data_IF_979187762996
#
_entry.id   IF_979187762996
#
_cell.length_a   1.000
_cell.length_b   1.000
_cell.length_c   1.000
_cell.angle_alpha   90.00
_cell.angle_beta   90.00
_cell.angle_gamma   90.00
#
_symmetry.space_group_name_H-M   'P 1'
#
loop_
_entity.id
_entity.type
_entity.pdbx_description
1 polymer ?
#
# COMPACT_ATOMS: atom_id res chain seq x y z
N UNK A 1 36.52 21.91 2.61
CA UNK A 1 35.63 22.29 1.07
C UNK A 1 36.06 23.50 0.75
N UNK A 2 35.43 24.22 -0.51
CA UNK A 2 36.18 25.13 -1.06
C UNK A 2 35.04 25.82 -1.43
N UNK A 3 34.62 27.44 -1.59
CA UNK A 3 33.58 27.73 -2.24
C UNK A 3 33.23 27.41 -3.33
N UNK A 4 34.35 27.36 -4.37
CA UNK A 4 33.80 26.51 -5.71
C UNK A 4 33.04 25.51 -6.19
N UNK A 5 33.51 24.34 -4.90
CA UNK A 5 32.68 23.45 -4.95
C UNK A 5 31.31 23.31 -4.18
N UNK A 6 31.45 24.03 -3.09
CA UNK A 6 29.83 24.38 -2.61
C UNK A 6 28.76 25.30 -3.74
N UNK A 7 29.30 26.01 -3.93
CA UNK A 7 28.69 26.73 -5.47
C UNK A 7 28.14 25.70 -6.55
N UNK A 8 29.31 24.60 -7.03
CA UNK A 8 28.86 23.67 -7.73
C UNK A 8 27.73 22.51 -7.37
N UNK A 9 28.12 22.44 -5.80
CA UNK A 9 26.63 21.77 -5.55
C UNK A 9 25.16 22.28 -5.50
N UNK A 10 25.44 23.69 -5.28
CA UNK A 10 24.44 24.72 -4.77
C UNK A 10 23.79 24.53 -6.63
N UNK A 11 24.53 24.45 -7.45
CA UNK A 11 24.14 24.48 -9.37
C UNK A 11 23.37 23.18 -9.09
N UNK A 12 24.05 22.08 -8.85
CA UNK A 12 23.61 20.70 -9.08
C UNK A 12 22.60 20.86 -8.37
N UNK A 13 22.36 20.98 -7.09
CA UNK A 13 21.25 20.80 -6.46
C UNK A 13 19.78 21.94 -7.10
N UNK A 14 20.01 23.19 -7.54
CA UNK A 14 18.83 23.60 -8.00
C UNK A 14 18.43 23.22 -9.43
N UNK A 15 19.52 23.00 -10.45
CA UNK A 15 18.93 22.10 -11.68
C UNK A 15 18.69 20.53 -11.31
N UNK A 16 18.56 19.90 -10.40
CA UNK A 16 18.34 18.84 -10.60
C UNK A 16 16.70 18.89 -10.59
N UNK A 17 15.90 19.66 -10.18
CA UNK A 17 14.53 19.57 -10.18
C UNK A 17 13.58 18.73 -9.33
N UNK A 18 14.63 17.77 -8.56
CA UNK A 18 13.83 16.56 -7.83
C UNK A 18 13.21 17.30 -6.73
N UNK A 19 12.23 16.33 -6.69
CA UNK A 19 10.96 16.68 -5.99
C UNK A 19 11.54 16.41 -4.50
N UNK A 20 11.32 17.23 -3.35
CA UNK A 20 11.99 17.01 -1.87
C UNK A 20 11.02 15.90 -1.67
N UNK A 21 11.75 15.10 -0.51
CA UNK A 21 11.48 13.93 0.13
C UNK A 21 10.08 14.04 0.77
N UNK A 22 9.97 15.41 0.96
CA UNK A 22 8.14 15.53 1.32
C UNK A 22 7.39 15.27 0.56
N UNK A 23 7.83 15.97 -0.66
CA UNK A 23 6.27 15.90 -2.15
C UNK A 23 6.25 14.08 -2.38
N UNK A 24 8.27 13.62 -2.42
CA UNK A 24 7.97 12.30 -3.04
C UNK A 24 6.78 11.75 -2.00
N UNK A 25 7.15 11.72 -0.62
CA UNK A 25 5.73 10.84 0.42
C UNK A 25 4.48 11.32 0.07
N UNK A 26 4.20 12.97 -0.32
CA UNK A 26 2.64 12.81 -0.67
C UNK A 26 2.36 12.39 -1.89
N UNK A 27 3.04 12.37 -3.06
CA UNK A 27 2.80 11.79 -4.16
C UNK A 27 2.63 10.18 -4.58
N UNK A 28 3.37 9.75 -3.44
CA UNK A 28 2.89 7.91 -3.27
C UNK A 28 2.10 8.04 -2.38
N UNK A 29 1.37 8.63 -1.47
CA UNK A 29 0.36 8.47 -0.35
C UNK A 29 -1.02 8.95 -1.73
N UNK A 30 -0.79 9.98 -2.71
CA UNK A 30 -1.72 10.08 -3.39
C UNK A 30 -2.43 8.67 -4.26
N UNK A 31 -1.31 8.14 -4.39
CA UNK A 31 -1.40 7.02 -5.66
C UNK A 31 -2.34 6.08 -4.96
N UNK A 32 -1.69 5.95 -3.68
CA UNK A 32 -2.00 4.99 -2.70
C UNK A 32 -3.80 4.85 -2.40
N UNK A 33 -3.89 6.62 -2.55
CA UNK A 33 -5.12 7.03 -2.12
C UNK A 33 -6.60 7.05 -3.50
N UNK A 34 -5.73 7.34 -4.68
CA UNK A 34 -6.38 6.88 -5.98
C UNK A 34 -6.90 5.67 -5.97
N UNK A 35 -5.87 4.52 -5.53
CA UNK A 35 -6.12 2.82 -6.23
C UNK A 35 -6.72 2.73 -4.92
N UNK A 36 -6.94 3.13 -3.82
CA UNK A 36 -8.13 2.84 -2.82
C UNK A 36 -9.03 3.52 -3.02
N UNK A 37 -9.52 3.95 -3.39
CA UNK A 37 -10.96 5.07 -3.56
C UNK A 37 -11.33 4.41 -5.13
N UNK A 38 -10.52 3.92 -5.96
CA UNK A 38 -11.05 2.78 -6.75
C UNK A 38 -12.19 1.65 -6.80
N UNK A 39 -10.89 0.74 -5.88
CA UNK A 39 -11.29 -0.38 -5.40
C UNK A 39 -12.73 0.06 -4.09
N UNK A 40 -12.53 0.61 -3.58
CA UNK A 40 -14.05 1.18 -2.75
C UNK A 40 -15.14 1.61 -3.61
N UNK A 41 -15.03 2.42 -4.90
CA UNK A 41 -16.24 2.25 -5.72
C UNK A 41 -16.91 1.11 -5.95
N UNK A 42 -15.66 0.49 -6.92
CA UNK A 42 -16.36 -1.26 -7.48
C UNK A 42 -16.96 -1.82 -6.22
N UNK A 43 -16.06 -1.61 -5.14
CA UNK A 43 -16.81 -2.70 -4.18
C UNK A 43 -18.18 -1.78 -3.41
N UNK A 44 -18.48 -0.42 -3.25
CA UNK A 44 -20.28 0.12 -3.54
C UNK A 44 -20.86 -0.50 -4.73
N UNK A 45 -20.30 -0.90 -5.65
CA UNK A 45 -21.34 -1.00 -7.00
C UNK A 45 -21.16 -2.31 -6.50
N UNK A 46 -20.88 -2.97 -6.62
CA UNK A 46 -21.44 -4.58 -6.27
C UNK A 46 -22.24 -5.02 -5.08
N UNK A 47 -22.06 -4.09 -3.71
CA UNK A 47 -23.06 -3.83 -2.49
C UNK A 47 -24.21 -3.43 -3.31
N UNK A 48 -23.98 -2.55 -4.29
CA UNK A 48 -25.48 -2.01 -4.68
C UNK A 48 -26.52 -2.76 -5.62
N UNK A 49 -25.57 -3.99 -6.28
CA UNK A 49 -26.44 -4.76 -7.06
C UNK A 49 -26.84 -5.78 -6.55
N UNK A 50 -26.03 -6.78 -5.05
CA UNK A 50 -26.77 -7.35 -4.37
C UNK A 50 -27.93 -7.06 -3.60
N UNK A 51 -27.88 -5.60 -2.93
CA UNK A 51 -28.76 -4.89 -2.16
C UNK A 51 -30.47 -5.05 -3.94
N UNK A 52 -30.03 -4.34 -4.97
CA UNK A 52 -31.33 -4.13 -5.98
C UNK A 52 -31.70 -5.90 -5.95
N UNK A 53 -31.04 -7.01 -6.11
CA UNK A 53 -31.40 -7.91 -6.73
C UNK A 53 -31.65 -8.85 -5.36
N UNK A 54 -31.64 -8.47 -4.39
CA UNK A 54 -31.63 -9.51 -2.97
C UNK A 54 -33.74 -8.74 -2.34
N UNK A 55 -33.81 -7.34 -2.99
CA UNK A 55 -35.13 -6.79 -2.92
C UNK A 55 -36.02 -7.21 -4.21
N UNK A 56 -35.82 -7.55 -5.05
CA UNK A 56 -36.22 -7.86 -6.44
C UNK A 56 -36.48 -9.50 -6.23
N UNK A 57 -35.51 -10.05 -5.91
CA UNK A 57 -35.90 -11.12 -5.36
C UNK A 57 -37.38 -11.89 -4.02
N UNK A 58 -36.73 -10.79 -2.76
CA UNK A 58 -38.00 -11.02 -1.90
C UNK A 58 -39.02 -10.35 -2.26
N UNK A 59 -39.25 -9.35 -2.91
CA UNK A 59 -40.70 -8.76 -3.66
C UNK A 59 -41.56 -9.17 -4.73
N UNK A 60 -40.85 -10.26 -5.46
CA UNK A 60 -41.33 -11.11 -6.78
C UNK A 60 -41.43 -12.59 -6.07
N UNK A 61 -41.66 -13.44 -4.81
CA UNK A 61 -41.88 -14.25 -4.35
C UNK A 61 -40.96 -15.46 -5.17
N UNK A 62 -40.18 -15.23 -5.42
CA UNK A 62 -39.18 -16.39 -6.96
C UNK A 62 -38.57 -16.97 -5.55
N UNK A 63 -38.80 -18.21 -4.89
CA UNK A 63 -38.18 -19.21 -4.65
C UNK A 63 -38.10 -20.37 -5.90
N UNK A 64 -36.98 -20.85 -6.12
CA UNK A 64 -35.58 -20.52 -5.94
C UNK A 64 -34.64 -21.29 -7.18
N UNK A 65 -34.38 -19.49 -7.95
CA UNK A 65 -33.41 -19.63 -8.63
C UNK A 65 -32.11 -18.88 -8.20
N UNK A 66 -32.34 -18.08 -7.40
CA UNK A 66 -31.83 -17.28 -6.72
C UNK A 66 -30.37 -17.57 -6.23
N UNK A 67 -30.18 -18.74 -5.71
CA UNK A 67 -28.95 -19.12 -4.88
C UNK A 67 -27.42 -19.25 -5.28
N UNK A 68 -27.69 -19.53 -6.78
CA UNK A 68 -26.30 -19.76 -7.76
C UNK A 68 -26.00 -18.62 -7.92
N UNK A 69 -26.99 -17.64 -8.54
CA UNK A 69 -26.54 -16.13 -9.04
C UNK A 69 -26.10 -15.42 -7.59
N UNK A 70 -26.62 -15.59 -6.28
CA UNK A 70 -25.96 -14.85 -4.93
C UNK A 70 -24.34 -15.55 -4.69
N UNK A 71 -24.43 -16.92 -5.10
CA UNK A 71 -23.01 -17.40 -5.01
C UNK A 71 -22.12 -17.21 -5.59
N UNK A 72 -22.57 -16.90 -7.04
CA UNK A 72 -21.89 -15.98 -8.26
C UNK A 72 -21.11 -14.69 -7.63
N UNK A 73 -22.20 -14.03 -7.19
CA UNK A 73 -22.08 -12.37 -6.60
C UNK A 73 -20.93 -12.86 -5.88
N UNK A 74 -21.49 -13.19 -4.47
CA UNK A 74 -20.81 -13.67 -3.04
C UNK A 74 -19.52 -14.29 -3.55
N UNK A 75 -19.13 -15.16 -4.66
CA UNK A 75 -17.52 -15.24 -4.83
C UNK A 75 -16.92 -14.31 -5.66
N UNK A 76 -17.63 -13.07 -6.22
CA UNK A 76 -16.77 -11.95 -7.05
C UNK A 76 -16.84 -11.00 -5.82
N UNK A 77 -17.29 -11.39 -4.90
CA UNK A 77 -17.04 -10.82 -3.61
C UNK A 77 -15.54 -11.11 -2.98
N UNK A 78 -15.25 -12.65 -3.00
CA UNK A 78 -13.91 -13.11 -2.72
C UNK A 78 -13.03 -12.84 -3.87
N UNK A 79 -12.94 -11.78 -4.77
CA UNK A 79 -11.93 -11.43 -5.13
C UNK A 79 -11.61 -10.20 -3.93
N UNK A 80 -9.91 -10.42 -4.03
CA UNK A 80 -9.40 -10.04 -2.87
C UNK A 80 -8.72 -8.29 -3.13
N UNK A 81 -8.65 -7.74 -2.55
CA UNK A 81 -8.66 -5.99 -2.11
C UNK A 81 -7.41 -5.98 -2.19
N UNK A 82 -6.48 -6.03 -3.92
CA UNK A 82 -5.12 -5.64 -3.96
C UNK A 82 -4.26 -4.57 -3.66
N UNK A 83 -5.15 -3.68 -3.71
CA UNK A 83 -4.86 -2.17 -3.50
C UNK A 83 -4.85 -1.82 -2.32
N UNK A 84 -5.95 -2.49 -1.11
CA UNK A 84 -5.83 -2.46 0.28
C UNK A 84 -4.54 -3.45 0.78
N UNK A 85 -4.56 -4.56 0.41
CA UNK A 85 -3.59 -5.24 0.93
C UNK A 85 -2.33 -4.98 0.47
N UNK A 86 -2.03 -4.29 -0.80
CA UNK A 86 -0.30 -3.58 -1.00
C UNK A 86 -0.44 -2.58 -0.05
N UNK A 87 -1.45 -1.53 0.39
CA UNK A 87 -1.64 -0.66 1.47
C UNK A 87 -0.63 -0.91 2.79
N UNK A 88 -1.30 -2.41 2.98
CA UNK A 88 -0.82 -3.04 4.23
C UNK A 88 0.22 -3.46 4.52
N UNK A 89 0.83 -3.89 3.53
CA UNK A 89 2.28 -4.34 3.40
C UNK A 89 2.91 -3.30 2.92
N UNK A 90 2.52 -2.37 2.62
CA UNK A 90 3.16 -1.01 2.39
C UNK A 90 3.62 -0.44 4.51
N UNK A 91 2.55 -0.29 4.56
CA UNK A 91 2.77 0.08 6.28
C UNK A 91 3.63 -1.13 7.13
N UNK A 92 3.41 -2.59 7.25
CA UNK A 92 4.53 -3.40 7.17
C UNK A 92 5.65 -3.03 7.08
N UNK A 93 6.03 -2.62 6.17
CA UNK A 93 7.58 -2.43 5.49
C UNK A 93 7.90 -1.29 6.00
N UNK A 94 6.84 0.04 5.99
CA UNK A 94 7.51 1.21 6.39
C UNK A 94 7.73 1.33 8.03
N UNK A 95 7.37 0.37 9.07
CA UNK A 95 7.41 -0.17 10.30
C UNK A 95 8.62 -1.23 10.43
N UNK A 96 8.95 -1.89 9.63
CA UNK A 96 10.24 -2.72 10.03
C UNK A 96 11.17 -1.84 9.48
N UNK A 97 11.07 -1.07 8.48
CA UNK A 97 12.13 0.14 7.97
C UNK A 97 12.66 1.06 9.35
N UNK A 98 11.49 1.67 9.90
CA UNK A 98 11.46 2.37 11.07
C UNK A 98 12.21 1.85 12.20
N UNK A 99 11.96 0.61 12.20
CA UNK A 99 12.42 -0.69 13.73
C UNK A 99 14.39 -0.77 13.22
N UNK A 100 14.59 -1.02 11.68
CA UNK A 100 16.10 -0.90 11.34
C UNK A 100 16.47 0.46 12.01
N UNK A 101 16.16 1.59 11.37
CA UNK A 101 16.43 2.86 11.59
C UNK A 101 16.99 2.98 13.20
N UNK A 102 15.92 2.50 13.94
CA UNK A 102 16.07 2.48 15.61
C UNK A 102 17.08 1.98 15.95
N UNK A 103 16.83 0.36 15.67
CA UNK A 103 18.58 -0.30 15.57
C UNK A 103 19.74 0.09 15.30
N UNK A 104 19.65 1.00 14.00
CA UNK A 104 21.39 1.47 13.57
C UNK A 104 21.86 2.81 14.37
N UNK A 105 20.41 3.50 14.80
CA UNK A 105 20.97 4.72 15.53
C UNK A 105 21.04 4.30 17.13
N UNK A 106 20.83 3.17 17.85
CA UNK A 106 21.13 2.96 19.00
C UNK A 106 22.38 1.84 19.09
N UNK A 107 23.12 1.71 17.83
CA UNK A 107 24.56 1.10 17.92
C UNK A 107 25.23 1.39 18.68
N UNK A 108 25.61 1.14 19.84
CA UNK A 108 26.77 1.52 20.87
C UNK A 108 28.29 0.53 20.55
N UNK A 109 28.30 -0.31 19.47
CA UNK A 109 29.33 -1.58 19.10
C UNK A 109 28.94 -2.66 19.08
N UNK A 110 27.99 -3.33 19.45
CA UNK A 110 27.23 -4.63 19.21
C UNK A 110 27.06 -5.06 18.11
N UNK A 111 27.44 -5.90 17.47
CA UNK A 111 27.64 -6.64 15.74
C UNK A 111 25.93 -7.25 15.75
N UNK A 112 25.35 -7.59 16.61
CA UNK A 112 23.64 -8.41 16.75
C UNK A 112 22.71 -7.21 15.95
N UNK A 113 22.90 -6.12 16.92
CA UNK A 113 21.85 -4.91 16.22
C UNK A 113 21.84 -4.64 15.09
N UNK A 114 23.38 -4.81 14.55
CA UNK A 114 23.56 -4.57 12.58
C UNK A 114 22.95 -5.63 12.27
N UNK A 115 23.31 -6.73 12.38
CA UNK A 115 22.76 -7.77 12.16
C UNK A 115 21.11 -8.32 11.61
N UNK A 116 20.54 -7.69 13.07
CA UNK A 116 19.20 -7.21 12.93
C UNK A 116 18.53 -6.60 11.63
N UNK A 117 19.55 -5.24 12.31
CA UNK A 117 18.75 -4.52 11.01
C UNK A 117 19.09 -4.68 9.87
N UNK A 118 20.17 -5.48 9.78
CA UNK A 118 20.14 -5.62 7.82
C UNK A 118 18.67 -6.73 7.81
N UNK A 119 18.30 -7.80 8.70
CA UNK A 119 17.70 -9.30 8.15
C UNK A 119 16.06 -8.35 8.31
N UNK A 120 15.97 -7.08 8.85
CA UNK A 120 14.71 -5.96 8.99
C UNK A 120 14.55 -5.39 7.43
N UNK A 121 15.67 -4.95 7.36
CA UNK A 121 16.02 -4.19 5.61
C UNK A 121 15.02 -5.44 4.46
N UNK A 122 16.06 -6.49 4.50
CA UNK A 122 15.95 -7.47 3.98
C UNK A 122 14.31 -8.17 3.87
N UNK A 123 13.64 -8.09 5.45
CA UNK A 123 12.36 -8.74 5.47
C UNK A 123 11.45 -7.04 5.17
N UNK A 124 11.46 -5.98 5.28
CA UNK A 124 10.87 -5.09 4.50
C UNK A 124 10.75 -5.10 3.24
N UNK A 125 11.78 -5.52 2.40
CA UNK A 125 11.51 -5.32 1.29
C UNK A 125 11.05 -7.05 0.48
N UNK A 126 11.01 -7.73 0.92
CA UNK A 126 10.09 -8.65 0.87
C UNK A 126 8.55 -8.53 1.23
N UNK A 127 8.29 -7.74 1.85
CA UNK A 127 7.37 -7.39 2.44
C UNK A 127 6.82 -6.66 1.39
N UNK A 128 6.90 -5.51 0.18
CA UNK A 128 6.97 -4.98 -0.62
C UNK A 128 6.79 -5.35 -1.97
N UNK A 129 8.06 -6.14 -2.33
CA UNK A 129 7.48 -7.08 -3.61
C UNK A 129 7.14 -8.58 -3.37
N UNK A 130 6.03 -9.01 -2.43
CA UNK A 130 5.06 -9.76 -1.99
C UNK A 130 3.69 -9.29 -2.50
N UNK A 131 3.29 -8.03 -2.41
CA UNK A 131 2.39 -6.70 -2.37
C UNK A 131 1.83 -6.66 -3.92
N UNK A 132 2.95 -6.92 -4.54
CA UNK A 132 3.01 -6.63 -6.09
C UNK A 132 2.36 -7.85 -7.02
N UNK A 133 2.52 -8.88 -6.46
CA UNK A 133 1.80 -10.02 -7.39
C UNK A 133 0.57 -10.40 -6.43
#
# INVERSE_FOLDING_TARGET
>A
MNIKTVNELIASLESAGELSIREQKFLKLEKAYQELAAENVEAKKIISECREYFIAGVMNRIRPTNEGYLHMICDTFADETPATDRIVAGIKADGVEEFAAHLRANYNGASVCKIIALGADDFAKQLREGADK
#
